data_IF_441115513138
#
_entry.id   IF_441115513138
#
_cell.length_a   1.000
_cell.length_b   1.000
_cell.length_c   1.000
_cell.angle_alpha   90.00
_cell.angle_beta   90.00
_cell.angle_gamma   90.00
#
_symmetry.space_group_name_H-M   'P 1'
#
loop_
_entity.id
_entity.type
_entity.pdbx_description
1 polymer ?
#
# COMPACT_ATOMS: atom_id res chain seq x y z
N UNK A 1 60.08 -3.35 44.30
CA UNK A 1 58.46 -2.44 45.28
C UNK A 1 58.07 -1.77 44.23
N UNK A 2 56.84 -1.37 44.01
CA UNK A 2 55.70 -2.53 45.02
C UNK A 2 54.86 -2.57 44.39
N UNK A 3 53.91 -3.06 44.80
CA UNK A 3 52.29 -3.33 43.89
C UNK A 3 51.78 -1.90 44.86
N UNK A 4 50.45 -1.20 43.88
CA UNK A 4 49.41 -0.70 44.46
C UNK A 4 48.44 -1.09 43.80
N UNK A 5 47.83 -2.00 43.35
CA UNK A 5 46.27 -1.66 43.95
C UNK A 5 45.32 -1.09 43.29
N UNK A 6 44.29 -2.07 42.87
CA UNK A 6 42.75 -1.65 42.61
C UNK A 6 41.96 -0.69 43.54
N UNK A 7 41.44 0.38 43.06
CA UNK A 7 40.44 1.31 43.56
C UNK A 7 39.15 0.92 42.45
N UNK A 8 38.46 -0.03 42.47
CA UNK A 8 37.18 -0.30 42.05
C UNK A 8 36.37 0.50 42.87
N UNK A 9 36.00 1.77 42.65
CA UNK A 9 35.18 2.63 43.69
C UNK A 9 33.43 2.03 43.14
N UNK A 10 32.71 1.63 44.77
CA UNK A 10 31.42 1.23 44.44
C UNK A 10 30.72 1.90 43.83
N UNK A 11 29.75 1.39 42.55
CA UNK A 11 28.79 2.05 41.89
C UNK A 11 27.26 1.79 43.08
N UNK A 12 27.36 3.19 43.44
CA UNK A 12 25.72 2.75 44.05
C UNK A 12 24.32 1.81 43.65
N UNK A 13 24.03 1.09 44.39
CA UNK A 13 22.88 -0.33 43.88
C UNK A 13 21.38 1.12 43.21
N UNK A 14 21.67 2.18 43.89
CA UNK A 14 20.83 2.69 44.46
C UNK A 14 20.70 3.79 42.61
N UNK A 15 21.61 3.95 42.07
CA UNK A 15 22.05 4.39 40.93
C UNK A 15 21.54 3.28 38.88
N UNK A 16 21.97 2.31 39.71
CA UNK A 16 21.41 1.17 38.62
C UNK A 16 19.38 0.76 38.64
N UNK A 17 18.91 0.96 39.90
CA UNK A 17 17.51 0.93 40.09
C UNK A 17 16.58 2.33 39.33
N UNK A 18 17.64 3.59 39.35
CA UNK A 18 17.08 4.75 38.34
C UNK A 18 16.62 4.56 36.92
N UNK A 19 18.25 3.95 36.61
CA UNK A 19 18.47 3.64 35.11
C UNK A 19 17.70 2.97 34.84
N UNK A 20 16.67 1.66 35.05
CA UNK A 20 16.09 0.67 34.89
C UNK A 20 14.46 1.20 34.75
N UNK A 21 14.30 2.29 36.04
CA UNK A 21 13.20 2.98 35.89
C UNK A 21 12.86 3.71 35.26
N UNK A 22 13.69 5.12 34.95
CA UNK A 22 13.80 5.03 33.08
C UNK A 22 13.48 4.33 32.57
N UNK A 23 14.14 3.17 31.73
CA UNK A 23 13.91 2.56 30.58
C UNK A 23 12.59 1.73 30.51
N UNK A 24 12.08 1.52 31.61
CA UNK A 24 10.48 1.01 30.97
C UNK A 24 9.47 2.49 31.12
N UNK A 25 9.42 3.68 31.22
CA UNK A 25 8.78 4.45 31.12
C UNK A 25 8.99 4.70 29.33
N UNK A 26 9.87 4.52 28.64
CA UNK A 26 9.92 4.79 26.95
C UNK A 26 9.32 3.24 26.11
N UNK A 27 8.64 2.49 26.92
CA UNK A 27 8.33 1.83 25.80
C UNK A 27 6.78 1.49 25.53
N UNK A 28 6.39 2.80 26.14
CA UNK A 28 4.95 2.68 25.78
C UNK A 28 4.66 3.20 24.26
N UNK A 29 5.33 3.93 23.66
CA UNK A 29 5.46 4.74 22.81
C UNK A 29 5.50 3.99 20.78
N UNK A 30 6.54 2.65 21.24
CA UNK A 30 6.69 1.65 20.30
C UNK A 30 4.94 1.45 19.46
N UNK A 31 4.42 1.31 20.78
CA UNK A 31 3.06 0.48 20.17
C UNK A 31 2.12 1.25 19.55
N UNK A 32 2.20 2.73 19.39
CA UNK A 32 1.24 3.18 19.13
C UNK A 32 2.42 3.68 17.07
N UNK A 33 3.31 3.79 17.48
CA UNK A 33 4.07 3.33 16.22
C UNK A 33 3.93 2.46 15.38
N UNK A 34 3.99 1.36 16.22
CA UNK A 34 3.73 -0.26 15.27
C UNK A 34 2.33 -0.12 14.76
N UNK A 35 1.04 0.59 15.48
CA UNK A 35 -0.26 0.31 15.19
C UNK A 35 -0.40 1.18 14.08
N UNK A 36 0.56 2.72 13.97
CA UNK A 36 0.48 3.93 12.86
C UNK A 36 0.86 2.90 11.48
N UNK A 37 2.48 2.23 11.40
CA UNK A 37 2.64 1.62 10.83
C UNK A 37 2.22 0.17 10.24
N UNK A 38 1.14 -0.32 10.91
CA UNK A 38 0.41 -1.43 10.89
C UNK A 38 -0.76 -0.86 9.59
N UNK A 39 -0.96 0.24 10.58
CA UNK A 39 -2.73 1.20 9.63
C UNK A 39 -1.75 1.31 8.28
N UNK A 40 -0.72 2.25 8.25
CA UNK A 40 -0.59 2.45 7.22
C UNK A 40 0.06 1.77 6.36
N UNK A 41 0.70 0.51 6.87
CA UNK A 41 0.86 -0.80 5.77
C UNK A 41 -0.36 -1.72 4.89
N UNK A 42 -1.44 -1.33 6.19
CA UNK A 42 -3.07 -2.09 5.67
C UNK A 42 -3.40 -1.15 4.86
N UNK A 43 -3.32 0.16 5.05
CA UNK A 43 -3.78 1.14 4.06
C UNK A 43 -2.98 0.75 2.92
N UNK A 44 -1.91 0.70 2.98
CA UNK A 44 -0.90 0.73 1.37
C UNK A 44 -1.34 -0.20 0.91
N UNK A 45 -1.70 -1.60 1.31
CA UNK A 45 -1.75 -3.08 1.24
C UNK A 45 -3.65 -3.23 0.13
N UNK A 46 -4.13 -2.16 0.79
CA UNK A 46 -5.73 -1.90 0.85
C UNK A 46 -5.64 -0.79 -0.70
N UNK A 47 -4.62 -0.15 -0.91
CA UNK A 47 -4.58 1.15 -1.85
C UNK A 47 -3.80 0.00 -2.94
N UNK A 48 -3.05 -0.93 -3.05
CA UNK A 48 -2.08 -1.73 -3.73
C UNK A 48 -3.78 -2.42 -4.70
N UNK A 49 -4.77 -2.96 -4.47
CA UNK A 49 -5.66 -3.90 -5.46
C UNK A 49 -6.24 -2.82 -6.38
N UNK A 50 -6.31 -1.82 -6.24
CA UNK A 50 -7.14 -0.80 -6.99
C UNK A 50 -5.50 -0.15 -7.69
N UNK A 51 -4.66 0.13 -7.21
CA UNK A 51 -3.81 0.88 -8.07
C UNK A 51 -3.13 0.02 -9.05
N UNK A 52 -2.94 -1.08 -8.89
CA UNK A 52 -2.81 -2.55 -9.62
C UNK A 52 -3.49 -2.58 -10.39
N UNK A 53 -5.00 -2.55 -10.73
CA UNK A 53 -5.76 -2.64 -11.78
C UNK A 53 -5.62 -1.72 -12.49
N UNK A 54 -6.07 -0.39 -12.12
CA UNK A 54 -5.33 1.32 -12.52
C UNK A 54 -4.47 1.24 -13.47
N UNK A 55 -3.45 0.81 -13.06
CA UNK A 55 -1.83 0.53 -13.54
C UNK A 55 -2.21 -0.42 -14.93
N UNK A 56 -2.55 -1.48 -14.74
CA UNK A 56 -2.74 -3.02 -16.08
C UNK A 56 -3.59 -2.02 -17.02
N UNK A 57 -5.00 -1.46 -16.61
CA UNK A 57 -5.69 -0.57 -17.31
C UNK A 57 -5.11 0.27 -18.41
N UNK A 58 -4.32 1.21 -17.66
CA UNK A 58 -3.18 2.08 -18.61
C UNK A 58 -2.75 1.45 -19.03
N UNK A 59 -1.93 -0.05 -19.76
CA UNK A 59 -1.34 -0.05 -20.24
C UNK A 59 -1.72 -1.06 -21.90
N UNK A 60 -3.58 -0.68 -22.01
CA UNK A 60 -3.88 -1.08 -23.06
C UNK A 60 -4.13 -0.21 -23.72
N UNK A 61 -3.54 -0.32 -25.56
CA UNK A 61 -3.84 0.56 -26.65
C UNK A 61 -5.17 1.28 -27.03
N UNK A 62 -5.48 2.06 -27.34
CA UNK A 62 -6.78 2.71 -27.21
C UNK A 62 -7.15 2.23 -28.99
N UNK A 63 -8.03 2.08 -29.38
CA UNK A 63 -8.47 1.48 -30.79
C UNK A 63 -8.77 2.66 -31.33
N UNK A 64 -8.21 2.84 -32.96
CA UNK A 64 -8.54 3.63 -34.12
C UNK A 64 -9.91 3.77 -34.14
N UNK A 65 -10.91 4.46 -34.80
CA UNK A 65 -12.18 4.36 -35.27
C UNK A 65 -12.26 3.19 -36.04
N UNK A 66 -11.49 2.76 -37.07
CA UNK A 66 -11.72 1.79 -38.37
C UNK A 66 -11.49 0.53 -37.24
N UNK A 67 -10.52 0.58 -36.24
CA UNK A 67 -10.40 -0.89 -35.58
C UNK A 67 -11.74 -1.05 -34.59
N UNK A 68 -12.39 0.19 -33.98
CA UNK A 68 -13.40 0.15 -33.82
C UNK A 68 -14.63 -0.86 -34.42
N UNK A 69 -15.04 -0.67 -35.65
CA UNK A 69 -16.00 -0.88 -36.24
C UNK A 69 -15.23 -2.45 -37.00
N UNK A 70 -13.97 -2.91 -37.21
CA UNK A 70 -13.72 -3.97 -37.58
C UNK A 70 -14.07 -4.95 -35.91
N UNK A 71 -13.32 -4.63 -35.24
CA UNK A 71 -13.81 -5.75 -34.47
C UNK A 71 -14.76 -5.42 -33.11
N UNK A 72 -15.94 -4.42 -33.26
CA UNK A 72 -17.38 -4.83 -33.44
C UNK A 72 -18.24 -5.47 -33.84
N UNK A 73 -17.80 -5.53 -35.83
CA UNK A 73 -18.07 -6.64 -36.16
C UNK A 73 -17.83 -7.68 -35.99
N UNK A 74 -16.82 -8.09 -35.87
CA UNK A 74 -15.95 -9.58 -35.12
C UNK A 74 -17.00 -9.99 -33.79
N UNK A 75 -16.52 -9.40 -32.93
CA UNK A 75 -17.73 -9.40 -31.38
C UNK A 75 -19.34 -9.42 -31.78
N UNK A 76 -19.66 -9.07 -32.54
CA UNK A 76 -21.36 -9.38 -33.01
C UNK A 76 -21.54 -10.59 -33.52
N UNK A 77 -20.47 -11.73 -34.04
CA UNK A 77 -19.96 -12.61 -34.68
C UNK A 77 -19.98 -13.73 -33.55
N UNK A 78 -20.07 -13.22 -32.33
CA UNK A 78 -18.85 -14.13 -31.58
C UNK A 78 -17.73 -14.29 -31.32
N UNK A 79 -17.12 -13.85 -31.82
CA UNK A 79 -15.50 -13.41 -31.48
C UNK A 79 -14.94 -13.16 -30.39
N UNK A 80 -14.86 -13.89 -29.33
CA UNK A 80 -14.26 -14.11 -27.90
C UNK A 80 -13.17 -13.05 -27.66
N UNK A 81 -12.37 -13.27 -28.66
CA UNK A 81 -10.88 -12.40 -29.12
C UNK A 81 -11.06 -10.69 -28.91
N UNK A 82 -11.89 -10.88 -29.94
CA UNK A 82 -12.18 -9.62 -30.98
C UNK A 82 -13.70 -8.85 -29.57
N UNK A 83 -14.09 -9.11 -28.96
CA UNK A 83 -14.87 -8.84 -27.51
C UNK A 83 -14.15 -8.54 -26.41
N UNK A 84 -13.06 -9.04 -26.38
CA UNK A 84 -12.24 -8.78 -25.31
C UNK A 84 -11.38 -7.91 -25.90
N UNK A 85 -10.88 -7.63 -26.54
CA UNK A 85 -9.70 -6.22 -27.50
C UNK A 85 -11.12 -5.21 -26.87
N UNK A 86 -12.20 -4.82 -27.39
CA UNK A 86 -12.73 -4.06 -27.00
C UNK A 86 -13.13 -3.38 -25.84
N UNK A 87 -13.17 -4.36 -24.79
CA UNK A 87 -13.49 -4.22 -23.39
C UNK A 87 -12.16 -3.52 -22.98
N UNK A 88 -11.33 -4.43 -23.36
CA UNK A 88 -9.91 -4.08 -22.44
C UNK A 88 -9.42 -2.55 -23.00
N UNK A 89 -9.72 -2.68 -24.31
CA UNK A 89 -9.68 -0.54 -25.02
C UNK A 89 -10.47 0.29 -24.30
N UNK A 90 -11.52 -0.35 -23.60
CA UNK A 90 -12.12 0.55 -23.41
C UNK A 90 -12.65 0.94 -21.68
N UNK A 91 -11.83 -0.06 -21.00
CA UNK A 91 -11.69 0.13 -19.65
C UNK A 91 -11.45 1.22 -18.98
N UNK A 92 -10.31 2.22 -19.36
CA UNK A 92 -10.08 3.54 -18.61
C UNK A 92 -11.25 4.34 -18.98
N UNK A 93 -12.53 4.69 -20.01
CA UNK A 93 -13.58 5.11 -20.34
C UNK A 93 -14.51 4.30 -19.06
N UNK A 94 -14.62 3.47 -18.49
CA UNK A 94 -15.40 2.91 -17.42
C UNK A 94 -15.57 3.61 -16.44
N UNK A 95 -13.51 3.36 -15.57
CA UNK A 95 -13.23 3.97 -14.43
C UNK A 95 -13.47 5.76 -14.36
N UNK A 96 -13.45 6.35 -15.92
CA UNK A 96 -13.88 8.04 -16.18
C UNK A 96 -15.15 8.64 -15.47
N UNK A 97 -16.12 7.66 -15.84
CA UNK A 97 -17.33 7.23 -15.62
C UNK A 97 -17.77 7.49 -14.42
N UNK A 98 -17.03 6.31 -13.67
CA UNK A 98 -17.77 5.82 -12.40
C UNK A 98 -16.96 6.81 -11.45
N UNK A 99 -16.16 7.31 -12.12
CA UNK A 99 -15.26 8.57 -10.72
C UNK A 99 -15.92 9.64 -10.36
N UNK A 100 -17.30 9.83 -11.68
CA UNK A 100 -18.28 10.84 -11.28
C UNK A 100 -19.34 10.54 -10.19
N UNK A 101 -19.39 9.19 -9.85
CA UNK A 101 -20.35 9.00 -8.50
C UNK A 101 -19.59 8.51 -7.13
N UNK A 102 -18.64 8.43 -7.43
CA UNK A 102 -17.93 8.19 -6.28
C UNK A 102 -18.06 8.66 -4.52
N UNK A 103 -18.99 9.63 -4.78
CA UNK A 103 -19.62 10.26 -3.89
C UNK A 103 -21.11 10.15 -3.46
N UNK A 104 -21.50 9.43 -4.69
CA UNK A 104 -22.91 9.28 -4.84
C UNK A 104 -23.81 8.13 -4.11
N UNK A 105 -23.07 6.94 -3.46
CA UNK A 105 -23.38 6.33 -2.54
C UNK A 105 -23.81 5.21 -3.13
N UNK A 106 -23.58 3.91 -3.07
CA UNK A 106 -24.61 2.60 -2.77
C UNK A 106 -24.03 1.72 -1.25
N UNK A 107 -25.07 2.30 -0.77
CA UNK A 107 -24.68 1.27 0.71
C UNK A 107 -25.79 0.24 0.55
#
# INVERSE_FOLDING_TARGET
MSRSQDDIEDIDEQDLTSAMQQAEAESDDESEFDEIIASRVNNQRKMDATQLYLSEIGFSPLLTAEEEVYFSRLARKGDAKARARMIESNLRLVVKIARRYTNRGTS
#
